data_IF_931185330974
#
_entry.id   IF_931185330974
#
_cell.length_a   1.000
_cell.length_b   1.000
_cell.length_c   1.000
_cell.angle_alpha   90.00
_cell.angle_beta   90.00
_cell.angle_gamma   90.00
#
_symmetry.space_group_name_H-M   'P 1'
#
loop_
_entity.id
_entity.type
_entity.pdbx_description
1 polymer ?
#
# COMPACT_ATOMS: atom_id res chain seq x y z
N UNK A 1 33.24 -46.95 -23.82
CA UNK A 1 33.17 -47.22 -22.92
C UNK A 1 31.88 -47.00 -22.17
N UNK A 2 30.74 -47.45 -21.98
CA UNK A 2 29.24 -46.88 -21.74
C UNK A 2 29.81 -46.60 -19.96
N UNK A 3 29.69 -45.73 -19.46
CA UNK A 3 29.60 -45.83 -18.22
C UNK A 3 28.15 -45.94 -17.37
N UNK A 4 27.90 -47.08 -16.91
CA UNK A 4 26.74 -47.31 -16.57
C UNK A 4 26.14 -46.31 -15.21
N UNK A 5 25.53 -45.89 -15.42
CA UNK A 5 24.87 -44.98 -14.03
C UNK A 5 24.60 -45.80 -13.32
N UNK A 6 25.48 -45.75 -11.88
CA UNK A 6 24.59 -46.19 -11.30
C UNK A 6 23.00 -46.23 -10.43
N UNK A 7 22.41 -47.08 -10.30
CA UNK A 7 20.73 -46.98 -9.80
C UNK A 7 20.68 -45.85 -8.73
N UNK A 8 21.49 -45.96 -7.92
CA UNK A 8 21.34 -45.18 -6.92
C UNK A 8 21.90 -43.54 -7.25
N UNK A 9 22.74 -43.75 -8.00
CA UNK A 9 22.89 -41.90 -8.61
C UNK A 9 21.47 -41.43 -9.61
N UNK A 10 20.66 -42.38 -10.43
CA UNK A 10 19.57 -42.11 -10.97
C UNK A 10 18.44 -41.98 -9.98
N UNK A 11 18.88 -42.54 -8.82
CA UNK A 11 17.23 -42.14 -7.84
C UNK A 11 17.72 -40.71 -7.19
N UNK A 12 18.78 -40.71 -6.97
CA UNK A 12 19.16 -39.63 -6.65
C UNK A 12 19.10 -38.38 -6.88
N UNK A 13 19.58 -38.62 -8.38
CA UNK A 13 18.95 -37.31 -9.17
C UNK A 13 17.82 -37.00 -9.96
N UNK A 14 17.15 -38.28 -9.74
CA UNK A 14 15.27 -37.79 -9.70
C UNK A 14 14.84 -37.42 -8.35
N UNK A 15 15.27 -37.88 -7.40
CA UNK A 15 15.17 -36.78 -6.31
C UNK A 15 15.06 -35.24 -6.26
N UNK A 16 16.21 -35.28 -6.51
CA UNK A 16 16.60 -33.42 -6.63
C UNK A 16 15.76 -33.15 -7.48
N UNK A 17 16.03 -33.93 -8.64
CA UNK A 17 14.76 -32.99 -10.16
C UNK A 17 13.23 -32.85 -9.47
N UNK A 18 12.92 -33.85 -9.00
CA UNK A 18 11.48 -34.00 -8.57
C UNK A 18 11.46 -32.77 -7.31
N UNK A 19 12.28 -32.54 -6.31
CA UNK A 19 12.25 -31.51 -4.69
C UNK A 19 12.25 -30.16 -5.66
N UNK A 20 13.06 -29.95 -6.75
CA UNK A 20 13.65 -28.80 -7.25
C UNK A 20 12.30 -28.13 -8.02
N UNK A 21 11.80 -29.14 -8.85
CA UNK A 21 10.16 -29.01 -9.75
C UNK A 21 9.55 -28.48 -8.32
N UNK A 22 9.47 -29.03 -7.62
CA UNK A 22 8.37 -28.94 -6.43
C UNK A 22 8.64 -27.62 -5.77
N UNK A 23 9.28 -27.44 -5.64
CA UNK A 23 9.89 -25.94 -4.64
C UNK A 23 10.25 -24.71 -5.44
N UNK A 24 10.69 -24.67 -6.41
CA UNK A 24 10.90 -24.10 -7.88
C UNK A 24 9.80 -22.86 -8.03
N UNK A 25 8.63 -23.23 -7.62
CA UNK A 25 7.27 -22.11 -8.54
C UNK A 25 7.12 -21.42 -7.24
N UNK A 26 6.95 -21.88 -5.72
CA UNK A 26 7.57 -20.60 -4.43
C UNK A 26 8.65 -20.40 -4.31
N UNK A 27 9.57 -20.72 -4.55
CA UNK A 27 10.48 -19.68 -4.99
C UNK A 27 10.82 -18.43 -5.81
N UNK A 28 10.07 -18.53 -6.68
CA UNK A 28 9.85 -18.17 -8.06
C UNK A 28 8.84 -16.46 -7.38
N UNK A 29 7.74 -17.11 -7.20
CA UNK A 29 6.66 -16.02 -6.07
C UNK A 29 7.47 -15.36 -5.11
N UNK A 30 8.49 -16.06 -4.37
CA UNK A 30 8.93 -15.43 -2.62
C UNK A 30 9.67 -14.55 -3.81
N UNK A 31 10.56 -14.79 -4.73
CA UNK A 31 11.12 -13.48 -5.76
C UNK A 31 10.62 -12.45 -6.04
N UNK A 32 8.94 -12.88 -6.55
CA UNK A 32 8.51 -11.54 -7.28
C UNK A 32 7.66 -10.64 -6.04
N UNK A 33 7.40 -11.58 -4.97
CA UNK A 33 6.86 -10.53 -3.96
C UNK A 33 7.86 -10.18 -3.21
N UNK A 34 9.23 -10.23 -3.38
CA UNK A 34 10.40 -9.30 -2.61
C UNK A 34 10.66 -8.91 -3.36
N UNK A 35 10.63 -8.54 -4.60
CA UNK A 35 11.19 -7.11 -5.85
C UNK A 35 9.84 -6.39 -5.88
N UNK A 36 8.78 -6.71 -5.75
CA UNK A 36 7.43 -6.18 -6.07
C UNK A 36 6.61 -5.50 -5.34
N UNK A 37 6.81 -6.50 -4.39
CA UNK A 37 6.13 -6.27 -3.00
C UNK A 37 4.11 -6.88 -3.49
N UNK A 38 3.32 -6.39 -2.99
CA UNK A 38 2.17 -6.10 -3.23
C UNK A 38 1.53 -5.90 -4.52
N UNK A 39 1.80 -4.95 -5.46
CA UNK A 39 1.90 -4.79 -6.97
C UNK A 39 1.63 -6.08 -7.63
N UNK A 40 2.48 -7.60 -6.93
CA UNK A 40 2.57 -8.30 -7.77
C UNK A 40 1.10 -9.55 -7.51
N UNK A 41 0.90 -9.07 -6.63
CA UNK A 41 -0.52 -9.58 -5.82
C UNK A 41 -1.92 -9.28 -6.84
N UNK A 42 -1.56 -7.72 -6.34
CA UNK A 42 -2.72 -6.65 -7.33
C UNK A 42 -2.82 -6.76 -8.88
N UNK A 43 -1.51 -7.15 -9.38
CA UNK A 43 -1.62 -7.26 -10.98
C UNK A 43 -2.25 -8.58 -11.47
N UNK A 44 -2.44 -9.65 -10.10
CA UNK A 44 -2.82 -11.04 -10.68
C UNK A 44 -4.29 -11.28 -10.61
N UNK A 45 -4.77 -10.04 -11.55
CA UNK A 45 -6.80 -10.09 -11.20
C UNK A 45 -7.27 -11.77 -11.35
N UNK A 46 -7.00 -12.77 -11.86
CA UNK A 46 -7.45 -13.65 -12.52
C UNK A 46 -7.31 -14.72 -10.90
N UNK A 47 -6.08 -14.30 -10.20
CA UNK A 47 -5.90 -15.45 -8.68
C UNK A 47 -6.06 -15.03 -7.85
N UNK A 48 -6.75 -13.63 -7.69
CA UNK A 48 -6.87 -12.60 -6.35
C UNK A 48 -8.49 -12.22 -6.84
N UNK A 49 -9.07 -12.36 -5.81
CA UNK A 49 -10.93 -11.37 -5.83
C UNK A 49 -10.14 -9.88 -5.09
N UNK A 50 -10.72 -9.09 -5.21
CA UNK A 50 -10.45 -7.72 -4.75
C UNK A 50 -11.78 -7.58 -4.22
N UNK A 51 -11.21 -6.69 -2.90
CA UNK A 51 -13.00 -6.06 -2.35
C UNK A 51 -12.52 -4.54 -1.66
N UNK A 52 -13.04 -3.94 -2.37
CA UNK A 52 -12.63 -1.86 -1.56
C UNK A 52 -13.86 -1.64 -1.47
N UNK A 53 -13.91 -1.06 0.31
CA UNK A 53 -15.00 -0.74 1.19
C UNK A 53 -14.59 0.46 1.64
N UNK A 54 -15.36 1.56 2.44
CA UNK A 54 -15.64 2.43 2.92
C UNK A 54 -14.89 2.16 4.59
N UNK A 55 -13.74 2.41 5.09
CA UNK A 55 -13.78 2.02 6.40
C UNK A 55 -13.76 3.41 7.48
N UNK A 56 -15.33 2.96 7.68
CA UNK A 56 -15.37 4.06 9.15
C UNK A 56 -14.81 4.59 9.92
N UNK A 57 -15.35 6.07 10.21
CA UNK A 57 -14.32 6.72 11.66
C UNK A 57 -13.49 7.90 10.87
N UNK A 58 -13.26 8.97 11.64
CA UNK A 58 -12.55 10.00 11.25
C UNK A 58 -10.78 9.65 11.96
N UNK A 59 -9.67 9.99 11.43
CA UNK A 59 -8.48 9.90 11.78
C UNK A 59 -7.97 11.11 11.61
N UNK A 60 -7.45 11.75 12.98
CA UNK A 60 -6.56 13.25 12.47
C UNK A 60 -5.16 12.80 13.50
N UNK A 61 -4.07 13.21 12.88
CA UNK A 61 -2.80 13.79 13.06
C UNK A 61 -2.63 15.30 13.36
N UNK A 62 -1.95 15.59 14.25
CA UNK A 62 -1.00 16.94 14.44
C UNK A 62 0.25 17.58 13.80
N UNK A 63 0.45 18.70 12.94
CA UNK A 63 1.08 18.67 11.52
C UNK A 63 1.56 20.14 12.90
N UNK A 64 2.97 20.11 12.88
CA UNK A 64 3.99 21.22 13.14
C UNK A 64 4.71 21.80 11.80
N UNK A 65 4.10 23.15 11.88
CA UNK A 65 4.20 23.57 10.64
C UNK A 65 5.60 24.22 11.01
N UNK A 66 5.87 25.13 12.38
CA UNK A 66 7.50 25.42 12.92
C UNK A 66 8.75 24.29 12.31
N UNK A 67 8.35 23.36 12.18
CA UNK A 67 9.02 22.31 11.61
C UNK A 67 8.53 20.58 10.91
N UNK A 68 8.58 21.01 9.75
CA UNK A 68 8.01 20.03 8.87
C UNK A 68 8.77 18.72 8.74
N UNK A 69 9.76 18.66 9.01
CA UNK A 69 10.46 17.49 9.00
C UNK A 69 10.16 17.09 10.08
N UNK A 70 9.85 17.38 11.20
CA UNK A 70 9.33 16.63 12.38
C UNK A 70 7.98 15.60 12.48
N UNK A 71 7.09 16.22 11.09
CA UNK A 71 6.09 15.47 11.05
C UNK A 71 6.63 14.13 10.30
N UNK A 72 7.72 14.17 9.73
CA UNK A 72 7.89 12.73 9.06
C UNK A 72 7.55 11.53 10.04
N UNK A 73 6.89 10.22 9.90
CA UNK A 73 6.54 9.08 10.01
C UNK A 73 5.54 9.39 11.29
N UNK A 74 4.66 10.16 11.67
CA UNK A 74 3.53 10.31 12.32
C UNK A 74 2.74 9.73 12.06
N UNK A 75 1.50 9.02 12.80
CA UNK A 75 0.78 8.20 12.66
C UNK A 75 -0.47 8.60 12.61
N UNK A 76 -1.03 8.33 11.18
CA UNK A 76 -2.98 8.95 11.12
C UNK A 76 -3.99 8.07 11.71
N UNK A 77 -3.28 6.05 10.82
CA UNK A 77 -4.44 5.39 11.53
C UNK A 77 -3.27 4.29 11.32
N UNK A 78 -3.50 2.92 12.35
CA UNK A 78 -3.24 1.80 12.73
C UNK A 78 -4.07 0.58 13.19
N UNK A 79 -4.16 -0.41 12.43
CA UNK A 79 -5.13 -1.43 12.64
C UNK A 79 -4.27 -3.01 13.17
N UNK A 80 -2.91 -2.52 13.47
CA UNK A 80 -2.00 -3.83 13.55
C UNK A 80 -2.25 -4.63 12.35
N UNK A 81 -2.50 -4.47 11.02
CA UNK A 81 -2.42 -5.09 9.99
C UNK A 81 -2.08 -3.69 8.55
N UNK A 82 -2.58 -2.58 8.57
CA UNK A 82 -2.45 -1.88 7.99
C UNK A 82 -2.03 -0.40 8.64
N UNK A 83 -1.00 0.54 7.91
CA UNK A 83 -1.07 1.80 8.48
C UNK A 83 -0.58 2.64 7.54
N UNK A 84 -1.14 4.59 8.31
CA UNK A 84 -0.87 4.89 7.30
C UNK A 84 -0.06 5.90 7.99
N UNK A 85 1.13 6.61 7.69
CA UNK A 85 1.69 7.70 8.37
C UNK A 85 2.30 8.96 7.26
N UNK A 86 2.17 9.58 7.91
CA UNK A 86 2.67 11.30 7.59
C UNK A 86 4.04 10.69 6.41
N UNK A 87 4.33 10.63 5.33
CA UNK A 87 5.28 10.82 4.68
C UNK A 87 6.45 12.17 4.15
N UNK A 88 5.72 13.42 4.26
CA UNK A 88 6.05 14.83 4.29
C UNK A 88 5.42 15.63 4.34
N UNK A 89 5.75 16.63 5.10
CA UNK A 89 4.87 17.95 4.75
C UNK A 89 5.85 18.93 3.89
N UNK A 90 5.58 19.85 2.81
CA UNK A 90 6.25 20.29 1.89
C UNK A 90 5.49 21.87 2.03
N UNK A 91 5.97 23.03 2.02
CA UNK A 91 5.86 24.05 1.64
C UNK A 91 5.63 24.16 -0.13
N UNK A 92 4.30 24.91 -0.37
CA UNK A 92 3.83 24.99 -1.57
C UNK A 92 3.98 26.73 -2.48
N UNK A 93 4.69 26.91 -2.74
CA UNK A 93 4.32 28.52 -2.84
C UNK A 93 2.96 28.96 -3.46
N UNK A 94 2.38 29.90 -2.27
CA UNK A 94 1.34 30.40 -3.02
C UNK A 94 0.18 29.41 -2.55
N UNK A 95 0.87 28.22 -2.61
CA UNK A 95 -0.45 26.92 -1.77
C UNK A 95 -0.39 26.49 -0.61
N UNK A 96 0.30 27.28 0.18
CA UNK A 96 0.28 26.80 1.64
C UNK A 96 1.13 25.66 1.82
N UNK A 97 0.89 24.25 1.90
CA UNK A 97 1.12 22.87 2.23
C UNK A 97 0.84 22.14 1.49
N UNK A 98 1.40 20.86 1.40
CA UNK A 98 1.21 19.81 0.94
C UNK A 98 1.31 18.88 1.92
N UNK A 99 0.35 18.05 2.23
CA UNK A 99 0.51 17.28 3.25
C UNK A 99 0.26 15.72 2.61
N UNK A 100 2.12 14.68 2.43
CA UNK A 100 1.94 13.70 1.69
C UNK A 100 1.88 12.45 2.77
N UNK A 101 0.68 11.62 2.82
CA UNK A 101 0.51 10.59 3.60
C UNK A 101 1.32 9.22 3.16
N UNK A 102 1.68 8.29 3.40
CA UNK A 102 2.41 6.61 3.00
C UNK A 102 1.50 5.99 3.61
N UNK A 103 0.62 5.00 2.71
CA UNK A 103 0.11 3.86 3.17
C UNK A 103 0.92 2.58 3.14
N UNK A 104 0.35 1.68 4.37
CA UNK A 104 1.14 0.49 4.41
C UNK A 104 0.84 -0.15 4.42
N UNK A 105 1.03 -1.90 3.86
CA UNK A 105 0.39 -2.90 3.55
C UNK A 105 0.77 -3.74 4.66
N UNK A 106 -0.29 -5.00 4.30
CA UNK A 106 0.38 -6.41 5.39
C UNK A 106 -0.38 -6.98 4.23
N UNK A 107 1.20 -8.40 3.86
CA UNK A 107 1.31 -9.60 3.30
C UNK A 107 0.56 -10.33 4.29
N UNK A 108 -0.49 -10.76 3.57
CA UNK A 108 -1.02 -12.24 4.32
C UNK A 108 -0.44 -13.39 3.59
N UNK A 109 -1.00 -14.55 4.00
CA UNK A 109 -0.25 -15.80 3.24
C UNK A 109 -1.57 -16.18 2.12
N UNK A 110 -2.38 -15.53 1.81
CA UNK A 110 -3.52 -16.08 1.03
C UNK A 110 -3.83 -14.49 0.71
N UNK A 111 -2.95 -13.09 0.67
CA UNK A 111 -3.38 -12.20 0.01
C UNK A 111 -2.10 -11.05 0.79
N UNK A 112 -3.64 -10.18 0.43
CA UNK A 112 -2.42 -8.54 1.53
C UNK A 112 -3.78 -7.73 1.56
N UNK A 113 -3.77 -6.79 2.65
CA UNK A 113 -4.75 -5.92 3.17
C UNK A 113 -3.87 -4.44 3.09
N UNK A 114 -4.28 -3.43 2.61
CA UNK A 114 -4.05 -2.44 2.25
C UNK A 114 -5.58 -1.28 2.90
N UNK A 115 -5.15 -0.78 3.47
CA UNK A 115 -5.75 0.89 4.17
C UNK A 115 -5.17 1.80 3.58
N UNK A 116 -5.86 2.32 2.76
CA UNK A 116 -5.28 3.83 2.24
C UNK A 116 -6.52 5.09 2.03
N UNK A 117 -6.02 5.96 1.38
CA UNK A 117 -6.67 7.03 1.27
C UNK A 117 -6.78 6.58 -0.54
N UNK A 118 -6.75 5.68 -1.25
CA UNK A 118 -6.80 5.47 -2.53
C UNK A 118 -7.29 4.17 -2.09
N UNK A 119 -8.57 4.10 -3.39
CA UNK A 119 -8.99 2.80 -3.83
C UNK A 119 -8.11 2.55 -5.02
N UNK A 120 -8.02 1.28 -5.40
CA UNK A 120 -7.32 0.89 -6.16
C UNK A 120 -8.26 -0.26 -6.68
N UNK A 121 -8.61 -0.35 -8.20
CA UNK A 121 -9.49 -0.55 -9.12
C UNK A 121 -8.84 -1.35 -10.58
N UNK A 122 -10.08 -2.34 -11.33
CA UNK A 122 -9.38 -2.75 -12.12
C UNK A 122 -10.42 -2.16 -13.24
N UNK A 123 -10.07 -1.59 -14.50
CA UNK A 123 -10.95 -1.29 -15.74
C UNK A 123 -10.17 -2.20 -16.95
N UNK A 124 -11.53 -2.13 -17.92
CA UNK A 124 -10.93 -2.91 -19.33
C UNK A 124 -9.63 -2.66 -19.51
N UNK A 125 -8.47 -1.27 -19.30
CA UNK A 125 -8.02 -0.88 -19.87
C UNK A 125 -6.61 -1.25 -18.95
N UNK A 126 -6.70 -1.90 -17.74
CA UNK A 126 -5.89 -2.19 -16.79
C UNK A 126 -6.13 -1.70 -15.10
N UNK A 127 -5.25 -1.79 -14.29
CA UNK A 127 -5.07 -1.07 -12.80
C UNK A 127 -5.32 0.59 -13.35
N UNK A 128 -6.46 0.97 -12.01
CA UNK A 128 -6.53 1.96 -12.18
C UNK A 128 -6.97 2.21 -10.29
N UNK A 129 -6.43 3.71 -10.43
CA UNK A 129 -6.61 4.27 -8.68
C UNK A 129 -7.33 5.37 -8.46
N UNK A 130 -8.13 5.91 -7.76
CA UNK A 130 -8.44 7.27 -7.01
C UNK A 130 -8.45 7.25 -5.78
N UNK A 131 -8.48 8.60 -5.33
CA UNK A 131 -8.10 9.32 -4.39
C UNK A 131 -9.79 8.98 -3.81
N UNK A 132 -10.40 8.75 -2.53
CA UNK A 132 -11.68 8.59 -2.23
C UNK A 132 -11.88 8.90 -1.18
N UNK A 133 -10.42 9.51 0.14
CA UNK A 133 -10.55 9.76 0.73
C UNK A 133 -10.73 11.23 1.02
N UNK A 134 -11.68 12.22 1.89
CA UNK A 134 -11.91 13.20 2.67
C UNK A 134 -10.93 13.66 3.38
N UNK A 135 -10.85 14.86 2.99
CA UNK A 135 -9.72 15.60 4.55
C UNK A 135 -10.28 17.14 4.66
N UNK A 136 -9.87 16.96 5.97
CA UNK A 136 -10.10 18.84 6.63
C UNK A 136 -9.18 19.08 7.35
N UNK A 137 -9.02 20.48 7.74
CA UNK A 137 -8.32 21.28 8.39
C UNK A 137 -8.67 21.91 9.65
N UNK A 138 -7.80 22.04 10.56
CA UNK A 138 -8.25 22.98 11.40
C UNK A 138 -9.10 23.16 12.79
N UNK A 139 -9.41 23.91 13.15
CA UNK A 139 -10.82 24.22 14.23
C UNK A 139 -12.13 24.16 13.77
N UNK A 140 -12.14 24.89 12.41
CA UNK A 140 -13.57 25.11 11.65
C UNK A 140 -13.68 24.09 10.73
N UNK A 141 -12.55 23.09 10.60
CA UNK A 141 -13.26 22.09 10.02
C UNK A 141 -12.61 22.31 7.98
N UNK A 142 -12.11 22.63 7.91
CA UNK A 142 -11.69 23.40 6.43
C UNK A 142 -11.47 22.33 5.56
N UNK A 143 -12.21 22.27 4.51
CA UNK A 143 -11.78 20.90 3.31
C UNK A 143 -10.55 21.23 2.41
N UNK A 144 -10.05 20.11 2.46
CA UNK A 144 -8.53 20.45 1.61
C UNK A 144 -9.07 19.42 0.31
N UNK A 145 -8.70 20.13 -0.41
CA UNK A 145 -8.30 19.31 -1.93
C UNK A 145 -6.97 18.49 -2.02
N UNK A 146 -7.41 17.24 -3.08
CA UNK A 146 -6.76 16.34 -3.58
C UNK A 146 -5.14 16.77 -3.88
N UNK A 147 -4.12 16.34 -3.68
CA UNK A 147 -2.97 16.85 -4.66
C UNK A 147 -1.99 15.93 -5.02
N UNK A 148 -2.01 15.09 -4.57
CA UNK A 148 -1.34 13.33 -5.11
C UNK A 148 -1.61 12.50 -4.92
N UNK A 149 -1.46 11.32 -5.67
CA UNK A 149 -1.31 9.77 -5.44
C UNK A 149 -0.65 8.65 -6.56
N UNK A 150 -0.57 7.84 -6.16
CA UNK A 150 -0.15 6.91 -6.68
C UNK A 150 -0.92 5.30 -7.07
N UNK A 151 -0.50 4.35 -7.58
CA UNK A 151 -0.50 3.19 -7.55
C UNK A 151 0.15 3.01 -6.56
N UNK A 152 0.24 1.11 -6.53
CA UNK A 152 1.43 0.76 -5.51
C UNK A 152 3.05 0.37 -5.77
N UNK A 153 3.23 1.40 -5.84
CA UNK A 153 4.98 2.05 -6.56
C UNK A 153 5.68 1.79 -5.07
N UNK A 154 5.27 1.33 -3.84
CA UNK A 154 6.23 0.77 -2.62
C UNK A 154 6.00 -0.46 -2.62
N UNK A 155 6.95 -1.53 -2.23
CA UNK A 155 6.69 -2.72 -1.93
C UNK A 155 5.27 -3.29 -0.87
N UNK A 156 4.97 -2.14 -0.14
CA UNK A 156 3.82 -2.73 0.63
C UNK A 156 2.82 -1.48 0.59
N UNK A 157 2.87 -0.44 -0.60
CA UNK A 157 1.79 0.64 -0.52
C UNK A 157 1.79 1.58 -1.44
N UNK A 158 1.28 2.53 -1.30
CA UNK A 158 1.20 4.09 -2.08
C UNK A 158 1.58 5.16 -1.24
N UNK A 159 1.21 6.02 -1.81
CA UNK A 159 1.16 7.03 -1.15
C UNK A 159 0.27 8.19 -1.51
N UNK A 160 -0.22 9.34 -1.20
CA UNK A 160 -1.34 10.44 -1.53
C UNK A 160 -1.18 11.57 -0.51
N UNK A 161 -1.86 12.51 -0.87
CA UNK A 161 -1.74 13.91 -0.26
C UNK A 161 -2.89 14.83 -0.62
N UNK A 162 -2.94 15.68 -0.04
CA UNK A 162 -3.74 17.03 0.22
C UNK A 162 -2.93 18.20 0.27
N UNK A 163 -3.39 19.30 -0.50
CA UNK A 163 -2.83 21.05 -0.76
C UNK A 163 -3.64 21.34 1.33
N UNK A 164 -2.92 21.98 2.08
CA UNK A 164 -3.45 22.20 3.04
C UNK A 164 -3.18 24.06 2.73
N UNK A 165 -4.29 24.75 2.74
CA UNK A 165 -3.75 25.89 2.13
C UNK A 165 -3.59 27.23 3.58
N UNK A 166 -2.18 27.64 3.94
CA UNK A 166 -1.79 28.31 4.68
C UNK A 166 -3.05 28.60 6.09
N UNK A 167 -2.31 28.35 6.90
CA UNK A 167 -3.23 28.89 8.09
C UNK A 167 -3.12 29.95 8.55
N UNK A 168 -4.08 30.49 8.91
CA UNK A 168 -3.79 32.33 9.61
C UNK A 168 -2.16 32.31 10.19
N UNK A 169 -1.81 33.61 10.16
CA UNK A 169 -0.66 33.32 9.88
C UNK A 169 -0.12 33.26 11.47
N UNK A 170 -0.19 32.62 12.58
CA UNK A 170 -0.25 32.55 13.87
C UNK A 170 -0.17 30.86 14.44
N UNK A 171 -0.42 30.01 13.22
CA UNK A 171 -0.78 28.90 13.54
C UNK A 171 0.44 27.57 13.42
N UNK A 172 1.16 27.88 14.25
CA UNK A 172 2.38 26.69 14.75
C UNK A 172 2.09 24.96 14.37
N UNK A 173 0.78 25.11 14.25
CA UNK A 173 0.29 23.39 14.36
C UNK A 173 -1.20 23.48 13.89
N UNK A 174 -1.65 22.41 13.21
CA UNK A 174 -2.86 21.94 12.54
C UNK A 174 -3.30 20.84 12.71
N UNK A 175 -4.23 20.30 13.23
CA UNK A 175 -4.97 19.19 12.85
C UNK A 175 -5.38 18.92 11.73
N UNK A 176 -4.68 18.18 10.98
CA UNK A 176 -5.63 17.03 9.76
C UNK A 176 -5.97 15.97 9.85
N UNK A 177 -7.48 15.87 9.34
CA UNK A 177 -8.37 14.70 10.00
C UNK A 177 -9.34 14.26 8.55
N UNK A 178 -8.74 12.93 8.26
CA UNK A 178 -9.54 12.27 7.34
C UNK A 178 -10.31 11.46 7.44
N UNK A 179 -11.05 11.22 6.71
CA UNK A 179 -12.46 10.17 6.40
C UNK A 179 -12.34 9.41 5.13
N UNK A 180 -13.32 8.62 5.71
CA UNK A 180 -13.42 7.76 3.95
C UNK A 180 -12.14 7.15 3.56
N UNK A 181 -11.70 6.77 4.63
CA UNK A 181 -10.63 5.81 4.05
C UNK A 181 -11.10 4.51 3.59
N UNK A 182 -10.17 3.80 2.35
CA UNK A 182 -10.44 2.53 2.02
C UNK A 182 -9.47 1.69 2.26
N UNK A 183 -10.29 0.16 2.57
CA UNK A 183 -9.91 -0.76 2.76
C UNK A 183 -10.04 -1.25 0.92
N UNK A 184 -8.43 -1.95 0.64
CA UNK A 184 -8.09 -2.45 -0.54
C UNK A 184 -7.60 -4.06 0.05
N UNK A 185 -8.09 -5.05 -0.32
CA UNK A 185 -8.20 -6.27 0.11
C UNK A 185 -8.24 -7.15 -1.09
N UNK A 186 -6.81 -7.87 -1.17
CA UNK A 186 -6.74 -8.82 -2.04
C UNK A 186 -6.47 -10.54 -1.67
N UNK A 187 -7.30 -11.05 -1.84
CA UNK A 187 -7.20 -12.77 -1.50
C UNK A 187 -7.07 -13.62 -2.36
N UNK A 188 -6.53 -14.76 -2.73
CA UNK A 188 -6.55 -15.36 -3.29
C UNK A 188 -7.56 -16.81 -3.47
N UNK A 189 -7.92 -16.58 -4.81
CA UNK A 189 -9.39 -17.63 -5.27
C UNK A 189 -9.06 -19.09 -4.79
N UNK A 190 -9.65 -19.40 -3.90
CA UNK A 190 -9.36 -20.93 -3.44
C UNK A 190 -9.68 -22.12 -4.43
N UNK A 191 -8.46 -22.77 -5.11
CA UNK A 191 -8.72 -23.74 -6.11
C UNK A 191 -9.70 -24.53 -5.89
N UNK A 192 -10.80 -24.35 -6.00
CA UNK A 192 -12.52 -25.44 -5.79
C UNK A 192 -13.25 -24.66 -6.58
N UNK A 193 -12.64 -24.94 -8.28
CA UNK A 193 -13.63 -24.68 -9.48
C UNK A 193 -13.44 -26.28 -9.99
#
# INVERSE_FOLDING_TARGET
MKKYVNMNTLYLAAAIIAVSAFLLPRVIEAVHLHLNGISYIADQTEEYYKITEPVEGEYTVELDLNNLENNEGKILYDDGDSQISVMKVVEQEEMGYEVVFRSHAKELPDGAVLVSGIAHDYTQGGSTHSIEAEATAGKDAQQLSPSTATGLSYKDGDHFGFYLDAPAEDADKVAVTLTNLQLNLWMEKAIFE
#
